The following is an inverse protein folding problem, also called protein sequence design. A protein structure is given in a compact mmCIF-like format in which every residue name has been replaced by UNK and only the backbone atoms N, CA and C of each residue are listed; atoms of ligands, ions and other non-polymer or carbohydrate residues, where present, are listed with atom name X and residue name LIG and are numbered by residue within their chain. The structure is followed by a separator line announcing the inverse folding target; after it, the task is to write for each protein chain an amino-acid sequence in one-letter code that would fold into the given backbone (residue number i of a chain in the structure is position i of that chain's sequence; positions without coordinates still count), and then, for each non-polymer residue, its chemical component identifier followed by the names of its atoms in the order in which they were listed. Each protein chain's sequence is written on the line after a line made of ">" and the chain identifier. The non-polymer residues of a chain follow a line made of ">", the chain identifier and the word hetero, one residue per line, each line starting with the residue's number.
data_IF_362195798495
#
_entry.id   IF_362195798495
#
_cell.length_a   1.000
_cell.length_b   1.000
_cell.length_c   1.000
_cell.angle_alpha   90.00
_cell.angle_beta   90.00
_cell.angle_gamma   90.00
#
_symmetry.space_group_name_H-M   'P 1'
#
loop_
_entity.id
_entity.type
_entity.pdbx_description
1 polymer ?
#
# COMPACT_ATOMS: atom_id res chain seq x y z
N UNK A 1 30.72 -36.65 38.19
CA UNK A 1 30.10 -36.99 36.70
C UNK A 1 29.05 -35.86 36.69
N UNK A 2 29.59 -34.75 36.96
CA UNK A 2 29.15 -33.17 37.10
C UNK A 2 28.82 -32.11 36.12
N UNK A 3 28.36 -32.64 34.45
CA UNK A 3 27.73 -31.25 33.91
C UNK A 3 26.78 -31.63 33.06
N UNK A 4 25.34 -31.20 33.61
CA UNK A 4 24.13 -31.06 33.70
C UNK A 4 23.82 -30.08 33.46
N UNK A 5 24.40 -28.88 33.63
CA UNK A 5 23.85 -27.62 34.05
C UNK A 5 24.28 -26.33 33.75
N UNK A 6 24.66 -26.01 32.33
CA UNK A 6 24.68 -24.57 32.09
C UNK A 6 24.48 -24.41 30.40
N UNK A 7 23.24 -24.54 30.44
CA UNK A 7 22.33 -24.66 29.37
C UNK A 7 21.15 -23.13 29.45
N UNK A 8 22.25 -22.29 29.92
CA UNK A 8 21.37 -21.05 29.20
C UNK A 8 22.36 -19.85 29.31
N UNK A 9 22.82 -19.60 28.26
CA UNK A 9 23.29 -18.64 27.01
C UNK A 9 21.96 -18.23 26.17
N UNK A 10 21.63 -17.42 26.90
CA UNK A 10 20.61 -16.43 26.50
C UNK A 10 20.58 -15.63 25.42
N UNK A 11 20.05 -16.71 24.19
CA UNK A 11 20.18 -16.16 23.20
C UNK A 11 18.81 -15.13 22.60
N UNK A 12 19.10 -13.80 23.20
CA UNK A 12 18.29 -13.14 22.72
C UNK A 12 18.57 -12.79 20.93
N UNK A 13 17.50 -13.27 20.44
CA UNK A 13 18.09 -12.66 18.56
C UNK A 13 18.05 -10.94 18.57
N UNK A 14 19.02 -10.52 17.60
CA UNK A 14 19.65 -9.55 17.40
C UNK A 14 17.64 -8.84 16.45
N UNK A 15 17.33 -8.42 17.54
CA UNK A 15 15.82 -7.51 17.22
C UNK A 15 16.86 -7.09 15.93
N UNK A 16 16.15 -6.94 14.86
CA UNK A 16 16.57 -6.18 13.41
C UNK A 16 15.39 -5.04 13.47
N UNK A 17 15.96 -3.86 13.80
CA UNK A 17 14.47 -2.79 13.86
C UNK A 17 13.76 -2.42 12.98
N UNK A 18 12.41 -2.47 12.93
CA UNK A 18 11.27 -2.19 11.53
C UNK A 18 12.22 -1.23 11.07
N UNK A 19 12.62 -1.90 10.07
CA UNK A 19 13.25 -0.67 8.73
C UNK A 19 11.63 0.16 8.34
N UNK A 20 11.72 1.30 9.21
CA UNK A 20 11.19 2.60 9.13
C UNK A 20 11.31 2.80 7.64
N UNK A 21 10.90 2.75 6.17
CA UNK A 21 10.93 2.92 5.22
C UNK A 21 10.88 4.21 5.01
N UNK A 22 11.76 5.07 5.11
CA UNK A 22 11.77 6.52 4.93
C UNK A 22 10.81 7.29 4.11
N UNK A 23 10.02 7.66 3.60
CA UNK A 23 8.85 8.11 2.98
C UNK A 23 10.14 9.11 1.63
N UNK A 24 11.01 8.47 1.08
CA UNK A 24 11.86 8.81 0.04
C UNK A 24 10.53 8.58 -1.51
N UNK A 25 9.29 8.84 -0.93
CA UNK A 25 8.40 8.38 -2.29
C UNK A 25 7.32 10.01 -2.68
N UNK A 26 8.08 10.56 -2.63
CA UNK A 26 7.48 11.93 -3.18
C UNK A 26 7.18 11.95 -4.52
N UNK A 27 8.04 12.01 -5.03
CA UNK A 27 8.12 12.19 -6.73
C UNK A 27 7.63 10.80 -7.80
N UNK A 28 7.66 9.61 -6.98
CA UNK A 28 7.06 8.35 -7.91
C UNK A 28 5.76 8.22 -7.60
N UNK A 29 5.45 8.66 -5.88
CA UNK A 29 4.00 8.12 -5.89
C UNK A 29 3.19 9.40 -6.24
N UNK A 30 3.45 10.39 -6.80
CA UNK A 30 2.62 11.81 -7.37
C UNK A 30 2.51 11.42 -8.82
N UNK A 31 3.16 10.83 -9.41
CA UNK A 31 3.30 10.49 -10.80
C UNK A 31 2.27 9.28 -10.93
N UNK A 32 2.32 8.64 -10.13
CA UNK A 32 1.37 7.40 -10.09
C UNK A 32 0.32 7.89 -9.53
N UNK A 33 -0.23 8.48 -8.54
CA UNK A 33 -1.58 9.35 -8.31
C UNK A 33 -2.19 10.08 -9.28
N UNK A 34 -1.12 10.92 -10.16
CA UNK A 34 -2.12 11.66 -11.34
C UNK A 34 -2.44 10.56 -12.46
N UNK A 35 -1.44 9.49 -12.62
CA UNK A 35 -1.48 8.24 -13.71
C UNK A 35 -3.07 7.73 -13.31
N UNK A 36 -3.66 7.44 -12.24
CA UNK A 36 -4.05 6.69 -11.94
C UNK A 36 -5.54 7.75 -11.47
N UNK A 37 -5.75 9.09 -11.27
CA UNK A 37 -6.81 9.89 -11.37
C UNK A 37 -7.33 9.94 -12.91
N UNK A 38 -6.12 9.96 -13.51
CA UNK A 38 -6.71 10.30 -15.22
C UNK A 38 -7.10 8.61 -15.84
N UNK A 39 -6.61 7.52 -15.40
CA UNK A 39 -7.20 6.61 -15.88
C UNK A 39 -8.74 5.73 -15.08
N UNK A 40 -9.02 6.98 -14.04
CA UNK A 40 -10.44 6.63 -13.32
C UNK A 40 -11.26 8.04 -13.94
N UNK A 41 -10.99 8.64 -14.19
CA UNK A 41 -11.63 9.75 -15.13
C UNK A 41 -11.95 9.25 -16.37
N UNK A 42 -11.22 8.84 -16.66
CA UNK A 42 -11.62 8.33 -18.50
C UNK A 42 -12.35 7.17 -18.30
N UNK A 43 -12.53 5.95 -17.08
CA UNK A 43 -13.21 5.26 -17.09
C UNK A 43 -14.42 5.93 -16.49
N UNK A 44 -15.16 6.55 -15.70
CA UNK A 44 -16.00 7.34 -15.01
C UNK A 44 -16.65 7.95 -16.31
N UNK A 45 -15.97 8.20 -17.55
CA UNK A 45 -16.78 9.39 -18.82
C UNK A 45 -17.04 7.93 -19.15
N UNK A 46 -16.74 7.45 -19.85
CA UNK A 46 -16.91 6.41 -20.61
C UNK A 46 -18.14 5.29 -20.30
N UNK A 47 -17.93 4.75 -18.93
CA UNK A 47 -18.73 4.28 -18.58
C UNK A 47 -20.28 4.45 -18.05
N UNK A 48 -20.02 5.83 -17.56
CA UNK A 48 -20.80 6.64 -16.64
C UNK A 48 -20.59 6.35 -14.85
N UNK A 49 -21.70 6.45 -13.97
CA UNK A 49 -21.41 6.11 -12.99
C UNK A 49 -20.61 4.49 -12.58
N UNK A 50 -19.81 4.49 -11.36
CA UNK A 50 -19.52 3.36 -11.15
C UNK A 50 -19.21 3.06 -9.69
N UNK A 51 -19.40 1.95 -8.95
CA UNK A 51 -18.84 1.83 -7.90
C UNK A 51 -17.78 1.66 -7.49
N UNK A 52 -17.19 2.04 -6.25
CA UNK A 52 -15.59 2.05 -6.31
C UNK A 52 -15.15 0.49 -6.44
N UNK A 53 -15.83 -0.48 -6.21
CA UNK A 53 -15.48 -2.18 -6.16
C UNK A 53 -14.88 -2.20 -7.98
N UNK A 54 -15.98 -1.58 -8.52
CA UNK A 54 -16.50 -2.05 -9.85
C UNK A 54 -14.77 -1.34 -10.88
N UNK A 55 -14.87 -0.07 -10.42
CA UNK A 55 -13.48 0.57 -10.58
C UNK A 55 -12.56 -0.33 -10.41
N UNK A 56 -12.30 -0.44 -9.08
CA UNK A 56 -10.99 -0.84 -8.82
C UNK A 56 -11.15 -2.63 -9.72
N UNK A 57 -11.76 -3.40 -9.79
CA UNK A 57 -12.07 -4.33 -11.29
C UNK A 57 -11.38 -4.16 -12.58
N UNK A 58 -11.87 -3.02 -12.60
CA UNK A 58 -11.61 -2.35 -14.44
C UNK A 58 -10.45 -2.18 -14.64
N UNK A 59 -10.03 -1.41 -13.31
CA UNK A 59 -8.40 -0.73 -13.76
C UNK A 59 -7.37 -1.63 -12.85
N UNK A 60 -7.47 -2.35 -12.50
CA UNK A 60 -6.21 -3.25 -11.53
C UNK A 60 -5.98 -2.40 -10.14
N UNK A 61 -6.18 -1.19 -9.92
CA UNK A 61 -5.96 -0.50 -8.82
C UNK A 61 -6.96 -1.40 -7.61
N UNK A 62 -5.61 -0.80 -6.50
CA UNK A 62 -6.24 -1.85 -5.15
C UNK A 62 -7.35 -0.70 -4.77
N UNK A 63 -8.94 -1.56 -4.24
CA UNK A 63 -9.89 -0.96 -3.60
C UNK A 63 -9.33 0.45 -2.56
N UNK A 64 -8.06 0.20 -1.92
CA UNK A 64 -8.08 1.62 -1.54
C UNK A 64 -7.56 2.80 -2.06
N UNK A 65 -6.81 2.54 -3.11
CA UNK A 65 -6.31 3.61 -4.18
C UNK A 65 -7.56 3.86 -4.84
N UNK A 66 -8.31 3.27 -5.58
CA UNK A 66 -9.66 3.17 -6.29
C UNK A 66 -10.71 4.37 -5.28
N UNK A 67 -10.60 4.25 -3.48
CA UNK A 67 -11.44 5.13 -2.76
C UNK A 67 -10.37 6.65 -2.99
N UNK A 68 -9.80 6.89 -2.34
CA UNK A 68 -8.91 7.92 -2.33
C UNK A 68 -8.82 8.49 -3.30
N UNK A 69 -9.00 8.06 -4.50
CA UNK A 69 -9.31 8.83 -5.95
C UNK A 69 -10.75 9.28 -6.22
N UNK A 70 -11.48 8.22 -6.05
CA UNK A 70 -12.91 8.70 -6.02
C UNK A 70 -13.07 10.00 -4.59
N UNK A 71 -12.51 9.92 -3.58
CA UNK A 71 -12.90 11.14 -2.97
C UNK A 71 -12.52 12.24 -3.40
N UNK A 72 -10.93 12.26 -3.80
CA UNK A 72 -10.81 13.44 -4.96
C UNK A 72 -11.27 13.78 -5.76
N UNK A 73 -11.79 13.17 -6.44
CA UNK A 73 -13.14 13.77 -7.96
C UNK A 73 -14.69 14.43 -7.26
N UNK A 74 -14.85 13.48 -6.12
CA UNK A 74 -15.77 14.33 -5.46
C UNK A 74 -16.18 15.56 -5.02
N UNK A 75 -14.61 15.79 -4.45
CA UNK A 75 -14.33 17.10 -3.62
C UNK A 75 -14.09 18.21 -4.46
#
# INVERSE_FOLDING_TARGET
>A
MDSKQISDVLSAPPQIPPRTVSASRGTNQSGVKLYNERLVLSLVRSHGPLSKTEIARRTGLSTQTSSVIMKQLEN
#
